data_IF_268941525591
#
_entry.id   IF_268941525591
#
_cell.length_a   1.000
_cell.length_b   1.000
_cell.length_c   1.000
_cell.angle_alpha   90.00
_cell.angle_beta   90.00
_cell.angle_gamma   90.00
#
_symmetry.space_group_name_H-M   'P 1'
#
loop_
_entity.id
_entity.type
_entity.pdbx_description
1 polymer ?
#
# COMPACT_ATOMS: atom_id res chain seq x y z
N UNK A 1 -4.65 -12.92 20.09
CA UNK A 1 -4.03 -11.99 18.58
C UNK A 1 -2.80 -13.20 18.02
N UNK A 2 -3.94 -14.10 17.13
CA UNK A 2 -3.74 -15.20 16.16
C UNK A 2 -3.70 -15.01 14.73
N UNK A 3 -5.02 -14.26 14.52
CA UNK A 3 -5.27 -14.44 13.14
C UNK A 3 -4.29 -13.51 12.21
N UNK A 4 -3.62 -12.84 12.91
CA UNK A 4 -2.41 -12.42 11.51
C UNK A 4 -1.31 -13.43 11.24
N UNK A 5 -0.80 -14.22 12.23
CA UNK A 5 -0.09 -15.07 11.97
C UNK A 5 0.22 -15.90 10.37
N UNK A 6 -1.16 -16.49 10.25
CA UNK A 6 -1.70 -17.06 8.57
C UNK A 6 -1.03 -16.09 7.29
N UNK A 7 -1.79 -14.79 7.34
CA UNK A 7 -1.27 -13.87 6.40
C UNK A 7 0.36 -13.22 6.09
N UNK A 8 0.62 -13.34 7.77
CA UNK A 8 2.20 -13.21 7.74
C UNK A 8 2.94 -13.95 7.20
N UNK A 9 2.53 -15.17 7.84
CA UNK A 9 3.30 -16.39 7.50
C UNK A 9 3.50 -16.53 5.87
N UNK A 10 2.40 -16.44 4.89
CA UNK A 10 2.18 -16.47 3.57
C UNK A 10 2.60 -15.40 3.11
N UNK A 11 2.55 -14.30 3.37
CA UNK A 11 3.53 -12.67 3.07
C UNK A 11 4.56 -12.96 3.11
N UNK A 12 5.28 -13.78 4.57
CA UNK A 12 7.09 -13.75 4.61
C UNK A 12 7.44 -15.21 3.69
N UNK A 13 6.79 -16.27 3.52
CA UNK A 13 7.30 -17.43 2.41
C UNK A 13 6.88 -16.79 1.35
N UNK A 14 6.48 -16.16 0.55
CA UNK A 14 6.57 -15.39 -0.29
C UNK A 14 7.95 -14.57 -0.67
N UNK A 15 8.06 -13.36 0.40
CA UNK A 15 8.96 -12.33 0.20
C UNK A 15 10.76 -13.34 0.82
N UNK A 16 10.49 -14.00 1.64
CA UNK A 16 11.80 -15.29 1.52
C UNK A 16 12.07 -15.96 0.14
N UNK A 17 11.40 -16.43 -0.12
CA UNK A 17 11.72 -17.21 -1.35
C UNK A 17 12.20 -16.24 -3.12
N UNK A 18 11.99 -14.63 -2.65
CA UNK A 18 12.33 -13.95 -3.64
C UNK A 18 13.91 -13.84 -3.98
N UNK A 19 14.78 -14.31 -4.81
CA UNK A 19 15.93 -13.86 -5.24
C UNK A 19 16.31 -13.01 -5.20
N UNK A 20 17.38 -12.59 -5.44
CA UNK A 20 18.42 -11.41 -4.64
C UNK A 20 17.88 -9.98 -5.87
N UNK A 21 17.59 -10.63 -7.20
CA UNK A 21 17.16 -10.11 -8.38
C UNK A 21 15.49 -9.44 -8.24
N UNK A 22 14.58 -10.92 -7.27
CA UNK A 22 12.93 -10.20 -6.86
C UNK A 22 13.36 -9.06 -5.96
N UNK A 23 14.07 -8.88 -4.91
CA UNK A 23 14.38 -8.12 -3.90
C UNK A 23 14.63 -6.90 -5.27
N UNK A 24 15.75 -6.72 -5.74
CA UNK A 24 15.99 -5.47 -6.78
C UNK A 24 14.80 -4.90 -7.47
N UNK A 25 14.11 -5.67 -8.32
CA UNK A 25 12.75 -5.61 -8.76
C UNK A 25 11.50 -4.75 -7.89
N UNK A 26 11.53 -5.67 -6.75
CA UNK A 26 10.27 -4.79 -5.97
C UNK A 26 10.80 -3.54 -6.05
N UNK A 27 11.82 -3.37 -5.11
CA UNK A 27 12.65 -1.62 -4.77
C UNK A 27 13.08 -0.90 -5.68
N UNK A 28 12.90 -1.44 -7.01
CA UNK A 28 12.62 -0.43 -8.45
C UNK A 28 11.21 0.25 -8.19
N UNK A 29 10.24 -1.29 -8.46
CA UNK A 29 8.89 -0.90 -8.55
C UNK A 29 8.34 0.24 -7.35
N UNK A 30 8.66 -0.21 -6.49
CA UNK A 30 8.62 0.98 -5.18
C UNK A 30 9.15 2.53 -5.61
N UNK A 31 10.31 2.34 -5.77
CA UNK A 31 10.53 3.96 -6.55
C UNK A 31 9.96 3.95 -7.10
N UNK A 32 9.52 3.72 -8.50
CA UNK A 32 8.77 4.41 -9.85
C UNK A 32 7.46 4.38 -9.45
N UNK A 33 6.71 3.81 -8.19
CA UNK A 33 5.57 4.37 -7.98
C UNK A 33 5.74 5.56 -6.85
N UNK A 34 6.84 5.95 -5.98
CA UNK A 34 6.91 6.91 -5.73
C UNK A 34 6.93 8.32 -6.46
N UNK A 35 8.17 8.02 -7.45
CA UNK A 35 8.10 8.82 -8.69
C UNK A 35 7.00 9.41 -9.10
N UNK A 36 6.57 8.11 -9.35
CA UNK A 36 4.99 8.21 -10.51
C UNK A 36 3.62 9.30 -9.57
N UNK A 37 4.28 8.85 -7.97
CA UNK A 37 2.62 9.96 -7.26
C UNK A 37 3.50 11.49 -7.31
N UNK A 38 4.97 11.98 -7.28
CA UNK A 38 5.50 13.43 -7.44
C UNK A 38 4.83 13.32 -8.75
N UNK A 39 5.03 12.91 -9.96
CA UNK A 39 4.44 13.09 -11.04
C UNK A 39 2.74 13.36 -11.47
N UNK A 40 1.80 13.23 -10.40
CA UNK A 40 0.70 13.40 -10.25
C UNK A 40 0.33 14.67 -9.60
N UNK A 41 1.35 14.83 -8.77
CA UNK A 41 1.00 16.38 -7.97
C UNK A 41 1.98 17.29 -9.36
N UNK A 42 2.61 17.08 -9.43
CA UNK A 42 3.43 17.76 -10.94
C UNK A 42 2.49 18.38 -11.98
N UNK A 43 1.76 17.28 -12.14
CA UNK A 43 0.31 17.33 -13.20
C UNK A 43 -0.42 18.37 -12.75
N UNK A 44 -1.24 18.46 -11.63
CA UNK A 44 -1.80 19.41 -11.20
C UNK A 44 -1.35 20.89 -11.32
N UNK A 45 0.01 20.85 -10.55
CA UNK A 45 0.49 22.39 -10.78
C UNK A 45 0.17 23.05 -12.18
N UNK A 46 1.21 21.95 -12.66
CA UNK A 46 1.01 22.33 -14.57
C UNK A 46 0.00 22.71 -15.06
N UNK A 47 -1.06 21.74 -14.79
CA UNK A 47 -2.77 22.44 -14.86
C UNK A 47 -3.56 23.44 -14.56
N UNK A 48 -3.15 23.34 -13.39
CA UNK A 48 -3.37 24.55 -12.57
C UNK A 48 -2.80 26.46 -13.22
N UNK A 49 -1.21 26.30 -12.91
CA UNK A 49 -0.77 27.59 -12.96
C UNK A 49 -0.69 27.79 -14.63
N UNK A 50 -0.63 26.93 -15.19
CA UNK A 50 -0.52 26.86 -16.96
C UNK A 50 0.75 27.55 -17.52
N UNK A 51 1.40 27.17 -16.43
CA UNK A 51 3.61 27.06 -16.55
C UNK A 51 3.63 26.56 -17.95
N UNK A 52 2.89 25.93 -19.01
CA UNK A 52 3.78 25.20 -20.27
C UNK A 52 2.95 25.81 -21.35
N UNK A 53 3.89 25.66 -22.75
CA UNK A 53 3.27 26.07 -23.91
C UNK A 53 2.32 25.10 -24.34
N UNK A 54 1.27 25.38 -25.32
CA UNK A 54 0.11 24.95 -25.73
C UNK A 54 0.08 23.60 -26.48
N UNK A 55 1.65 23.92 -26.99
CA UNK A 55 2.38 22.30 -28.07
C UNK A 55 2.72 21.40 -26.90
N UNK A 56 3.35 20.93 -25.67
CA UNK A 56 3.77 20.43 -24.96
C UNK A 56 2.51 20.17 -23.94
N UNK A 57 1.33 20.68 -23.95
CA UNK A 57 0.50 20.29 -22.89
C UNK A 57 -0.38 18.92 -23.04
N UNK A 58 -0.57 18.81 -24.38
CA UNK A 58 -1.27 16.93 -24.76
C UNK A 58 0.32 16.21 -24.37
N UNK A 59 0.90 15.94 -24.81
CA UNK A 59 1.93 15.04 -24.36
C UNK A 59 2.20 15.04 -22.98
N UNK A 60 2.15 16.61 -22.02
CA UNK A 60 2.48 16.32 -20.62
C UNK A 60 1.40 15.92 -19.71
N UNK A 61 0.23 16.01 -19.96
CA UNK A 61 -1.04 15.74 -19.61
C UNK A 61 -1.16 14.40 -19.85
N UNK A 62 -0.84 13.45 -21.07
CA UNK A 62 -0.88 12.10 -20.66
C UNK A 62 -0.07 11.19 -20.43
N UNK A 63 1.37 11.90 -20.44
CA UNK A 63 2.24 11.32 -19.65
C UNK A 63 1.70 11.56 -18.03
N UNK A 64 1.65 12.60 -17.74
CA UNK A 64 1.35 12.96 -16.15
C UNK A 64 -0.20 12.06 -15.98
N UNK A 65 -1.27 11.69 -16.35
CA UNK A 65 -2.15 11.06 -15.92
C UNK A 65 -1.52 9.40 -16.51
N UNK A 66 -0.84 9.16 -17.15
CA UNK A 66 -0.32 7.48 -17.22
C UNK A 66 0.13 7.32 -16.10
N UNK A 67 1.55 8.09 -16.17
CA UNK A 67 1.95 8.05 -14.63
C UNK A 67 1.04 8.15 -13.02
N UNK A 68 0.05 9.08 -13.19
CA UNK A 68 -0.44 8.57 -11.97
C UNK A 68 -1.37 7.75 -12.03
N UNK A 69 -1.90 6.39 -13.22
CA UNK A 69 -2.52 5.25 -12.88
C UNK A 69 -1.47 4.94 -12.45
N UNK A 70 -0.29 4.44 -12.91
CA UNK A 70 1.01 3.77 -12.73
C UNK A 70 1.27 3.77 -10.84
N UNK A 71 1.01 4.80 -10.10
CA UNK A 71 1.24 5.29 -8.80
C UNK A 71 -0.10 4.09 -8.32
N UNK A 72 -1.42 4.53 -9.05
CA UNK A 72 -2.49 3.74 -7.85
C UNK A 72 -2.07 1.97 -8.54
N UNK A 73 -1.51 1.42 -9.43
CA UNK A 73 -1.50 0.62 -9.42
C UNK A 73 -0.20 0.03 -9.19
N UNK A 74 0.47 0.39 -8.44
CA UNK A 74 1.66 0.46 -7.57
C UNK A 74 1.31 -0.11 -5.94
N UNK A 75 0.47 0.47 -5.45
CA UNK A 75 -0.52 0.30 -4.61
C UNK A 75 -1.29 -1.00 -4.64
N UNK A 76 -2.36 -0.54 -5.92
CA UNK A 76 -3.37 -1.97 -5.48
C UNK A 76 -3.15 -3.00 -6.12
N UNK A 77 -2.00 -3.61 -6.84
CA UNK A 77 -1.63 -4.71 -7.65
C UNK A 77 -1.09 -5.66 -6.73
N UNK A 78 -0.04 -5.20 -5.38
CA UNK A 78 0.60 -6.19 -4.26
C UNK A 78 -0.90 -6.04 -3.38
N UNK A 79 -1.57 -4.81 -3.43
CA UNK A 79 -2.85 -5.04 -2.28
C UNK A 79 -3.90 -6.30 -2.86
N UNK A 80 -3.96 -6.46 -4.06
CA UNK A 80 -4.77 -7.57 -5.12
C UNK A 80 -4.72 -8.85 -4.72
N UNK A 81 -3.59 -8.99 -4.86
CA UNK A 81 -2.55 -10.41 -4.24
C UNK A 81 -2.55 -10.89 -3.29
N UNK A 82 -2.54 -10.07 -2.21
CA UNK A 82 -2.79 -10.48 -0.71
C UNK A 82 -3.65 -11.50 -0.23
N UNK A 83 -3.59 -12.40 0.08
CA UNK A 83 -4.58 -12.77 0.55
C UNK A 83 -5.47 -12.77 2.07
N UNK A 84 -6.48 -12.52 2.23
CA UNK A 84 -7.25 -11.87 3.39
C UNK A 84 -7.35 -10.37 3.32
N UNK A 85 -7.44 -9.67 1.91
CA UNK A 85 -7.44 -8.76 1.56
C UNK A 85 -8.07 -7.62 2.36
N UNK A 86 -7.51 -6.96 3.52
CA UNK A 86 -7.70 -5.71 4.48
C UNK A 86 -8.52 -4.49 3.85
N UNK A 87 -8.59 -3.46 4.56
CA UNK A 87 -8.99 -2.18 3.76
C UNK A 87 -7.46 -1.82 4.94
N UNK A 88 -7.21 -1.16 3.60
CA UNK A 88 -5.79 -0.41 3.12
C UNK A 88 -5.77 1.04 3.36
N UNK A 89 -6.05 1.64 3.83
CA UNK A 89 -6.06 3.13 3.84
C UNK A 89 -5.26 4.34 3.56
N UNK A 90 -3.78 3.66 2.75
CA UNK A 90 -3.18 4.47 1.70
C UNK A 90 -2.88 4.46 0.36
N UNK A 91 -3.76 3.07 -0.04
CA UNK A 91 -4.35 2.69 -1.09
C UNK A 91 -5.81 3.99 -1.32
N UNK A 92 -6.41 3.74 -0.82
CA UNK A 92 -7.62 4.05 -0.63
C UNK A 92 -7.22 6.19 -0.77
N UNK A 93 -6.61 6.27 0.42
CA UNK A 93 -5.88 7.80 0.37
C UNK A 93 -5.09 8.21 -0.73
N UNK A 94 -4.66 7.73 -1.43
CA UNK A 94 -4.48 7.68 -2.76
C UNK A 94 -4.78 7.82 -4.17
N UNK A 95 -6.37 6.65 -4.06
CA UNK A 95 -6.86 6.86 -5.36
C UNK A 95 -7.62 8.18 -5.38
N UNK A 96 -7.87 8.48 -3.55
CA UNK A 96 -8.98 9.83 -3.81
C UNK A 96 -7.94 10.99 -3.85
N UNK A 97 -6.95 11.10 -3.59
CA UNK A 97 -5.97 12.09 -4.17
C UNK A 97 -6.05 12.29 -5.67
N UNK A 98 -5.62 10.98 -6.15
CA UNK A 98 -5.43 11.12 -7.69
C UNK A 98 -6.64 11.48 -8.50
N UNK A 99 -8.07 11.17 -7.62
CA UNK A 99 -9.38 11.32 -8.67
C UNK A 99 -9.26 13.53 -8.18
N UNK A 100 -9.41 13.49 -7.04
CA UNK A 100 -9.11 15.22 -7.08
C UNK A 100 -8.45 15.88 -7.58
N UNK A 101 -6.77 15.42 -8.44
CA UNK A 101 -6.22 16.15 -8.91
C UNK A 101 -6.74 15.79 -10.46
N UNK A 102 -6.77 14.71 -10.92
CA UNK A 102 -7.90 14.58 -12.14
C UNK A 102 -8.94 15.30 -12.27
N UNK A 103 -9.54 15.41 -11.75
CA UNK A 103 -10.75 16.43 -11.31
C UNK A 103 -10.70 17.56 -11.59
N UNK A 104 -9.74 18.56 -11.02
CA UNK A 104 -9.16 20.05 -10.79
C UNK A 104 -8.39 19.97 -12.15
N UNK A 105 -7.47 19.11 -12.56
CA UNK A 105 -7.12 19.21 -14.14
C UNK A 105 -8.04 19.21 -15.17
N UNK A 106 -9.02 18.77 -15.37
CA UNK A 106 -10.16 18.26 -16.19
C UNK A 106 -10.86 19.44 -16.00
N UNK A 107 -11.07 20.16 -14.85
CA UNK A 107 -11.41 21.51 -14.80
C UNK A 107 -10.56 22.68 -15.20
N UNK A 108 -9.68 22.71 -15.09
CA UNK A 108 -8.33 23.43 -16.06
C UNK A 108 -8.49 23.38 -16.80
N UNK A 109 -8.81 22.09 -17.81
CA UNK A 109 -8.61 21.88 -19.37
C UNK A 109 -10.12 22.30 -19.84
N UNK A 110 -11.21 22.26 -19.62
CA UNK A 110 -11.82 22.52 -20.29
C UNK A 110 -12.07 23.96 -20.42
N UNK A 111 -11.52 24.72 -18.89
CA UNK A 111 -11.47 26.49 -19.10
C UNK A 111 -10.44 26.70 -19.51
N UNK A 112 -9.18 26.33 -19.92
CA UNK A 112 -8.14 26.59 -21.07
C UNK A 112 -8.48 26.76 -22.19
N UNK A 113 -8.47 27.80 -23.21
CA UNK A 113 -8.31 27.81 -24.62
C UNK A 113 -7.20 27.32 -25.30
N UNK A 114 -7.12 26.02 -25.85
CA UNK A 114 -6.34 25.64 -26.64
C UNK A 114 -6.46 25.86 -27.81
N UNK A 115 -5.95 26.86 -28.74
CA UNK A 115 -5.79 27.40 -30.29
C UNK A 115 -5.52 25.85 -31.62
N UNK A 116 -4.50 25.07 -30.93
CA UNK A 116 -4.08 23.66 -31.60
C UNK A 116 -5.14 22.09 -31.58
N UNK A 117 -6.20 22.59 -30.71
CA UNK A 117 -6.46 21.30 -30.89
C UNK A 117 -8.29 21.93 -29.57
N UNK A 118 -9.32 20.72 -30.25
CA UNK A 118 -10.38 21.28 -29.58
C UNK A 118 -10.18 21.06 -27.65
N UNK A 119 -10.42 21.79 -26.73
CA UNK A 119 -10.66 21.15 -25.37
C UNK A 119 -11.35 19.67 -24.86
N UNK A 120 -11.73 19.33 -25.52
CA UNK A 120 -12.84 17.82 -25.93
C UNK A 120 -11.14 16.91 -25.68
N UNK A 121 -10.42 17.02 -26.29
CA UNK A 121 -9.01 16.33 -26.50
C UNK A 121 -8.13 16.50 -25.55
N UNK A 122 -8.23 17.85 -24.57
CA UNK A 122 -7.39 17.51 -23.78
C UNK A 122 -7.55 17.13 -22.34
N UNK A 123 -9.76 17.03 -22.18
CA UNK A 123 -9.84 16.31 -21.13
C UNK A 123 -10.40 15.21 -21.29
N UNK A 124 -9.54 14.27 -22.30
CA UNK A 124 -9.60 12.34 -22.31
C UNK A 124 -8.69 11.92 -21.16
N UNK A 125 -7.20 12.43 -21.16
CA UNK A 125 -6.81 12.20 -20.28
C UNK A 125 -6.80 12.17 -18.54
N UNK A 126 -7.50 12.87 -17.97
CA UNK A 126 -8.07 13.24 -17.44
C UNK A 126 -9.33 12.72 -16.81
N UNK A 127 -9.99 12.31 -17.93
CA UNK A 127 -11.58 11.52 -17.74
C UNK A 127 -11.17 9.90 -17.29
N UNK A 128 -10.37 9.67 -18.34
CA UNK A 128 -9.79 8.44 -18.32
C UNK A 128 -8.91 7.91 -16.78
N UNK A 129 -8.71 8.94 -16.26
CA UNK A 129 -7.59 9.04 -14.78
C UNK A 129 -8.68 8.69 -14.10
N UNK A 130 -9.70 9.71 -14.01
CA UNK A 130 -10.75 9.54 -12.75
C UNK A 130 -11.76 8.62 -13.24
N UNK A 131 -11.94 8.36 -13.80
CA UNK A 131 -12.53 6.80 -14.43
C UNK A 131 -12.08 5.35 -13.84
N UNK A 132 -10.27 5.40 -13.66
CA UNK A 132 -9.90 4.71 -13.53
C UNK A 132 -9.72 4.53 -11.88
N UNK A 133 -9.40 6.35 -11.53
CA UNK A 133 -9.34 5.66 -10.07
C UNK A 133 -10.67 5.52 -9.26
N UNK A 134 -11.75 6.15 -9.75
CA UNK A 134 -13.07 5.40 -9.19
C UNK A 134 -13.12 4.06 -8.98
N UNK A 135 -12.77 3.12 -10.34
CA UNK A 135 -12.70 1.75 -10.83
C UNK A 135 -11.95 1.44 -9.53
N UNK A 136 -10.69 1.97 -9.19
CA UNK A 136 -10.07 1.33 -7.75
C UNK A 136 -10.12 1.45 -6.67
N UNK A 137 -11.15 2.83 -6.43
CA UNK A 137 -11.91 2.74 -5.31
C UNK A 137 -13.27 1.63 -4.74
N UNK A 138 -13.95 1.89 -6.10
CA UNK A 138 -15.22 0.49 -5.84
C UNK A 138 -14.16 -0.98 -5.98
N UNK A 139 -13.18 -1.44 -6.69
CA UNK A 139 -12.49 -2.37 -6.70
C UNK A 139 -12.39 -2.76 -5.31
N UNK A 140 -11.48 -1.82 -4.44
CA UNK A 140 -10.74 -1.92 -3.07
C UNK A 140 -12.12 -2.22 -2.19
N UNK A 141 -13.51 -1.55 -2.48
CA UNK A 141 -14.29 -1.74 -1.44
C UNK A 141 -14.94 -3.33 -1.72
N UNK A 142 -15.63 -3.87 -2.97
CA UNK A 142 -15.84 -5.12 -3.68
C UNK A 142 -14.61 -6.39 -2.96
N UNK A 143 -13.30 -5.81 -3.15
CA UNK A 143 -12.60 -7.20 -3.37
C UNK A 143 -12.36 -6.93 -1.70
N UNK A 144 -12.14 -6.62 -1.21
CA UNK A 144 -12.23 -6.78 0.56
C UNK A 144 -12.93 -7.75 1.12
N UNK A 145 -12.00 -8.69 1.82
CA UNK A 145 -12.53 -9.80 2.34
C UNK A 145 -13.04 -9.55 4.05
N UNK A 146 -14.04 -10.02 4.05
CA UNK A 146 -14.92 -9.73 5.12
C UNK A 146 -14.58 -10.79 5.98
N UNK A 147 -14.25 -12.15 5.90
CA UNK A 147 -14.22 -13.26 6.86
C UNK A 147 -12.66 -12.95 7.50
N UNK A 148 -12.66 -13.03 8.34
CA UNK A 148 -11.52 -13.32 9.09
C UNK A 148 -10.68 -14.30 9.12
N UNK A 149 -9.30 -14.32 8.50
CA UNK A 149 -8.13 -15.32 8.55
C UNK A 149 -8.67 -16.09 9.81
N UNK A 150 -7.89 -17.49 9.16
CA UNK A 150 -8.32 -18.61 9.91
C UNK A 150 -7.52 -18.78 11.06
N UNK A 151 -7.35 -18.96 12.22
CA UNK A 151 -6.65 -18.90 13.46
C UNK A 151 -5.45 -19.87 12.78
N UNK A 152 -4.40 -19.60 13.15
CA UNK A 152 -3.59 -20.73 12.80
C UNK A 152 -2.71 -21.50 14.00
N UNK A 153 -3.47 -22.54 14.09
CA UNK A 153 -3.12 -23.40 15.34
C UNK A 153 -1.28 -23.49 15.74
N UNK A 154 -0.78 -22.88 16.23
CA UNK A 154 0.64 -23.17 16.53
C UNK A 154 1.05 -24.38 16.50
N UNK A 155 0.97 -25.04 17.75
CA UNK A 155 0.76 -26.46 17.43
C UNK A 155 1.05 -27.28 15.94
N UNK A 156 -0.09 -26.87 14.79
CA UNK A 156 0.52 -27.73 13.75
C UNK A 156 1.59 -26.93 12.65
N UNK A 157 2.43 -26.04 13.30
CA UNK A 157 3.38 -25.69 12.56
C UNK A 157 4.76 -26.15 12.45
N UNK A 158 5.37 -26.06 11.77
CA UNK A 158 6.40 -27.01 11.93
C UNK A 158 7.54 -26.06 12.22
N UNK A 159 9.33 -26.52 12.55
CA UNK A 159 10.44 -25.77 13.04
C UNK A 159 10.66 -24.70 12.05
N UNK A 160 10.51 -25.16 10.99
CA UNK A 160 10.86 -24.15 9.78
C UNK A 160 10.18 -22.70 9.43
N UNK A 161 8.61 -23.15 10.13
CA UNK A 161 7.43 -21.54 9.91
C UNK A 161 7.58 -20.77 11.47
N UNK A 162 7.75 -21.71 12.32
CA UNK A 162 7.97 -21.30 13.79
C UNK A 162 9.13 -20.22 13.70
N UNK A 163 10.27 -20.58 12.93
CA UNK A 163 11.73 -19.72 12.78
C UNK A 163 11.63 -18.29 11.48
N UNK A 164 10.37 -18.67 10.56
CA UNK A 164 10.08 -17.47 9.63
C UNK A 164 8.98 -16.57 10.45
N UNK A 165 8.54 -16.95 11.23
CA UNK A 165 7.41 -16.36 12.16
C UNK A 165 8.22 -15.41 12.95
N UNK A 166 9.81 -16.04 14.05
CA UNK A 166 10.07 -15.05 14.40
C UNK A 166 11.10 -14.14 13.83
N UNK A 167 11.62 -14.39 12.59
CA UNK A 167 12.05 -13.44 11.78
C UNK A 167 11.40 -12.26 11.65
N UNK A 168 10.03 -13.01 11.23
CA UNK A 168 9.33 -11.42 10.54
C UNK A 168 8.32 -10.39 12.13
N UNK A 169 8.93 -11.56 13.29
CA UNK A 169 8.75 -10.46 14.83
C UNK A 169 9.97 -9.86 14.68
N UNK A 170 11.22 -10.12 14.53
CA UNK A 170 11.83 -9.81 15.27
C UNK A 170 12.54 -8.14 13.62
N UNK A 171 12.05 -8.53 12.95
CA UNK A 171 11.67 -7.33 11.97
C UNK A 171 11.00 -5.84 12.07
N UNK A 172 9.89 -6.78 12.40
CA UNK A 172 8.81 -5.89 12.66
C UNK A 172 9.25 -5.02 14.28
N UNK A 173 9.65 -5.83 15.06
CA UNK A 173 9.69 -5.00 16.07
C UNK A 173 11.39 -4.21 16.09
N UNK A 174 11.80 -4.13 14.89
CA UNK A 174 12.96 -3.06 14.31
C UNK A 174 12.34 -1.62 13.62
N UNK A 175 11.44 -2.39 13.13
CA UNK A 175 10.73 -1.05 12.70
C UNK A 175 10.02 -0.14 13.54
N UNK A 176 9.21 -0.82 14.64
CA UNK A 176 8.36 -0.07 16.00
C UNK A 176 9.35 0.46 16.67
N UNK A 177 10.71 0.02 16.53
CA UNK A 177 11.97 0.31 17.53
C UNK A 177 12.40 1.83 16.72
N UNK A 178 12.81 1.74 15.44
CA UNK A 178 12.79 2.51 14.61
C UNK A 178 12.01 4.11 14.36
N UNK A 179 10.64 3.75 14.62
CA UNK A 179 9.77 4.60 14.93
C UNK A 179 9.30 5.18 16.49
N UNK A 180 10.34 4.75 17.51
CA UNK A 180 9.83 5.33 18.96
C UNK A 180 8.92 4.52 19.37
N UNK A 181 8.02 3.83 19.15
CA UNK A 181 7.14 3.41 19.03
C UNK A 181 6.90 2.02 20.07
N UNK A 182 8.04 1.65 21.03
CA UNK A 182 8.19 0.69 22.01
C UNK A 182 9.59 0.94 23.27
N UNK A 183 9.19 0.45 24.08
CA UNK A 183 10.53 1.29 25.24
C UNK A 183 11.26 -0.59 25.57
N UNK A 184 12.34 -0.36 26.20
CA UNK A 184 13.14 -1.56 25.85
C UNK A 184 13.36 -2.53 26.97
N UNK A 185 12.48 -2.07 27.70
CA UNK A 185 12.40 -3.24 29.03
C UNK A 185 11.40 -4.73 28.81
N UNK A 186 10.68 -4.70 28.19
CA UNK A 186 9.66 -5.38 27.94
C UNK A 186 10.33 -6.51 26.59
N UNK A 187 11.33 -6.36 25.90
CA UNK A 187 11.70 -6.88 24.43
C UNK A 187 12.59 -8.22 24.62
N UNK A 188 13.16 -8.92 26.13
CA UNK A 188 13.73 -10.25 26.48
C UNK A 188 12.56 -10.87 26.24
N UNK A 189 11.30 -10.35 27.49
CA UNK A 189 10.50 -11.53 27.84
C UNK A 189 9.77 -11.37 26.32
N UNK A 190 9.37 -10.55 25.69
CA UNK A 190 8.43 -10.56 24.27
C UNK A 190 9.19 -11.72 23.19
N UNK A 191 10.97 -11.30 22.79
CA UNK A 191 11.64 -12.04 22.47
C UNK A 191 11.60 -13.44 22.54
N UNK A 192 11.52 -13.74 23.98
CA UNK A 192 11.86 -15.15 24.47
C UNK A 192 10.30 -16.25 25.11
N UNK A 193 8.92 -15.25 24.72
CA UNK A 193 8.14 -15.65 24.92
C UNK A 193 7.20 -16.37 24.41
N UNK A 194 7.01 -17.72 24.38
CA UNK A 194 6.52 -18.96 23.94
C UNK A 194 5.40 -18.41 23.29
N UNK A 195 5.16 -19.01 21.77
CA UNK A 195 3.78 -18.32 20.96
C UNK A 195 2.45 -19.59 21.36
N UNK A 196 2.67 -20.28 22.52
CA UNK A 196 1.89 -20.60 23.49
C UNK A 196 1.64 -19.73 24.88
N UNK A 197 0.84 -18.84 24.40
CA UNK A 197 -0.17 -17.96 25.67
C UNK A 197 -1.13 -18.61 25.40
N UNK A 198 -1.60 -19.54 25.66
CA UNK A 198 -2.97 -20.20 26.47
C UNK A 198 -3.91 -19.03 27.73
N UNK A 199 -5.02 -18.27 27.17
CA UNK A 199 -5.33 -17.31 27.93
C UNK A 199 -5.67 -17.98 29.16
N UNK A 200 -4.95 -18.43 29.99
CA UNK A 200 -5.61 -19.03 30.89
C UNK A 200 -4.77 -19.66 32.46
N UNK A 201 -3.40 -18.84 32.17
CA UNK A 201 -2.26 -19.46 33.52
C UNK A 201 -1.69 -18.68 33.90
N UNK A 202 -2.71 -17.27 34.30
CA UNK A 202 -2.18 -16.46 35.25
C UNK A 202 -2.18 -17.16 36.79
N UNK A 203 -1.25 -18.13 37.18
CA UNK A 203 -1.10 -18.70 38.24
C UNK A 203 -0.95 -17.59 39.29
N UNK A 204 -1.98 -17.87 39.64
CA UNK A 204 -2.11 -17.47 41.54
C UNK A 204 -1.22 -18.18 42.03
N UNK A 205 0.25 -17.74 42.26
CA UNK A 205 1.01 -18.72 43.61
C UNK A 205 0.43 -17.28 44.40
N UNK A 206 0.32 -17.72 45.29
CA UNK A 206 0.13 -17.52 46.88
C UNK A 206 0.33 -16.70 47.91
N UNK A 207 -0.43 -15.37 48.60
CA UNK A 207 0.33 -14.88 49.53
C UNK A 207 -0.83 -14.67 50.65
N UNK A 208 -0.60 -16.00 51.41
CA UNK A 208 -1.24 -16.15 52.70
C UNK A 208 -0.52 -16.01 53.99
N UNK A 209 0.09 -15.20 54.54
CA UNK A 209 0.42 -14.95 55.87
C UNK A 209 -0.08 -13.73 56.70
#
# INVERSE_FOLDING_TARGET
>A
MLDYAHVELTLAKRWYRRTALGKTVAGLGFAFTIFSLCAAVALGLIMLTGGIDNEALLPVAWIGAGLSACAILGFFVPWALTPYRQWDRTLNGIAVMVLVIATLALGAALVRRWEAASNAVLAVPFLLLAAFAVGVIVAHVRLRVTEKPPAVDVASLTPSDIEVLRKVRRRTLKILRSRNIVAYKDFHGYDDAPFDTMPGSARRDGGRA
#
